data_IF_904977873756
#
_entry.id   IF_904977873756
#
_cell.length_a   1.000
_cell.length_b   1.000
_cell.length_c   1.000
_cell.angle_alpha   90.00
_cell.angle_beta   90.00
_cell.angle_gamma   90.00
#
_symmetry.space_group_name_H-M   'P 1'
#
loop_
_entity.id
_entity.type
_entity.pdbx_description
1 polymer ?
#
# COMPACT_ATOMS: atom_id res chain seq x y z
N UNK A 1 -3.94 3.95 -6.10
CA UNK A 1 -3.86 3.50 -4.49
C UNK A 1 -2.68 3.24 -3.49
N UNK A 2 -2.52 3.73 -2.86
CA UNK A 2 -1.69 3.26 -1.76
C UNK A 2 -1.92 3.00 -0.50
N UNK A 3 -1.89 1.64 0.52
CA UNK A 3 -2.24 1.61 1.50
C UNK A 3 -0.82 0.86 2.58
N UNK A 4 -0.47 1.39 3.66
CA UNK A 4 0.36 0.96 4.53
C UNK A 4 0.01 1.55 5.85
N UNK A 5 -0.40 0.66 6.78
CA UNK A 5 -0.53 1.37 8.23
C UNK A 5 0.81 1.59 9.22
N UNK A 6 1.87 1.38 8.71
CA UNK A 6 2.94 1.55 9.55
C UNK A 6 3.33 3.03 9.51
N UNK A 7 4.35 3.48 10.77
CA UNK A 7 5.10 4.80 10.43
C UNK A 7 6.56 4.56 10.07
N UNK A 8 7.01 5.70 9.48
CA UNK A 8 8.54 5.44 8.95
C UNK A 8 9.67 5.36 10.51
N UNK A 9 10.32 4.15 10.69
CA UNK A 9 11.68 3.76 11.47
C UNK A 9 12.42 4.28 10.93
N UNK A 10 13.62 4.50 11.92
CA UNK A 10 15.08 4.85 11.21
C UNK A 10 15.95 3.64 10.68
N UNK A 11 15.12 2.04 10.91
CA UNK A 11 15.68 0.95 10.28
C UNK A 11 15.24 0.54 9.24
N UNK A 12 14.31 1.44 8.62
CA UNK A 12 13.40 1.33 7.19
C UNK A 12 14.43 2.29 6.47
N UNK A 13 15.12 3.39 7.06
CA UNK A 13 16.15 3.98 6.10
C UNK A 13 17.08 3.68 4.77
N UNK A 14 17.49 2.08 5.54
CA UNK A 14 18.75 1.36 4.89
C UNK A 14 17.72 0.94 3.26
N UNK A 15 16.73 0.69 3.42
CA UNK A 15 16.06 0.14 1.78
C UNK A 15 14.77 0.68 1.33
N UNK A 16 14.09 1.91 2.17
CA UNK A 16 13.06 2.35 1.83
C UNK A 16 13.77 3.60 1.19
N UNK A 17 13.93 4.11 0.23
CA UNK A 17 14.61 5.02 -0.12
C UNK A 17 14.15 6.47 -0.43
N UNK A 18 12.43 6.13 -0.49
CA UNK A 18 11.80 7.39 -0.57
C UNK A 18 11.60 8.23 0.55
N UNK A 19 12.49 7.58 1.83
CA UNK A 19 12.40 8.36 2.97
C UNK A 19 13.82 8.87 3.56
N UNK A 20 13.18 9.64 4.30
CA UNK A 20 14.10 10.37 5.02
C UNK A 20 14.24 10.70 6.64
N UNK A 21 15.62 11.05 6.86
CA UNK A 21 15.76 11.09 8.48
C UNK A 21 14.73 11.77 9.39
N UNK A 22 14.12 12.81 8.73
CA UNK A 22 13.03 14.16 8.88
C UNK A 22 11.75 13.72 9.00
N UNK A 23 11.66 12.22 7.99
CA UNK A 23 10.39 11.68 8.19
C UNK A 23 9.85 10.66 9.27
N UNK A 24 11.20 10.16 9.87
CA UNK A 24 10.94 9.48 11.01
C UNK A 24 9.61 9.67 11.89
N UNK A 25 8.80 8.71 12.31
CA UNK A 25 7.42 8.74 13.03
C UNK A 25 6.24 9.57 12.13
N UNK A 26 6.47 9.75 10.80
CA UNK A 26 5.15 10.13 9.81
C UNK A 26 4.66 8.67 9.29
N UNK A 27 3.49 8.61 8.70
CA UNK A 27 3.05 7.51 7.76
C UNK A 27 3.65 7.17 6.49
N UNK A 28 3.90 5.73 6.06
CA UNK A 28 4.96 5.20 4.80
C UNK A 28 4.00 5.86 3.70
N UNK A 29 2.80 5.58 3.88
CA UNK A 29 2.06 5.45 2.46
C UNK A 29 1.94 7.16 2.30
N UNK A 30 1.72 7.88 3.02
CA UNK A 30 1.13 9.67 2.94
C UNK A 30 3.02 10.04 2.92
N UNK A 31 3.79 9.72 2.84
CA UNK A 31 5.37 10.43 2.56
C UNK A 31 5.80 9.45 1.56
N UNK A 32 5.12 8.57 0.82
CA UNK A 32 5.65 7.64 0.43
C UNK A 32 4.85 8.43 -1.17
N UNK A 33 3.29 9.25 -1.38
CA UNK A 33 2.78 9.41 -2.26
C UNK A 33 3.12 10.94 -2.34
N UNK A 34 3.73 11.76 -1.11
CA UNK A 34 4.20 13.18 -0.83
C UNK A 34 5.56 12.59 -1.98
N UNK A 35 6.75 12.02 -1.78
CA UNK A 35 7.65 12.27 -1.99
C UNK A 35 7.90 11.62 -4.12
N UNK A 36 6.91 10.85 -4.27
CA UNK A 36 6.38 10.51 -5.78
C UNK A 36 5.75 11.70 -6.27
N UNK A 37 4.84 12.54 -5.46
CA UNK A 37 4.20 13.32 -6.40
C UNK A 37 5.35 14.40 -6.40
N UNK A 38 6.61 15.37 -5.53
CA UNK A 38 7.56 15.70 -6.02
C UNK A 38 8.12 14.96 -6.92
N UNK A 39 8.54 14.31 -7.79
CA UNK A 39 9.07 13.22 -8.14
C UNK A 39 8.32 13.43 -9.76
N UNK A 40 7.18 13.23 -9.76
CA UNK A 40 6.67 13.75 -10.96
C UNK A 40 5.27 14.33 -10.54
N UNK A 41 4.83 15.34 -10.70
CA UNK A 41 3.43 16.29 -10.15
C UNK A 41 2.21 15.63 -10.94
N UNK A 42 2.56 15.02 -12.54
CA UNK A 42 1.34 14.67 -12.84
C UNK A 42 0.44 13.25 -12.21
N UNK A 43 1.17 12.31 -11.24
CA UNK A 43 1.00 11.41 -10.95
C UNK A 43 -0.32 11.36 -9.79
N UNK A 44 -1.90 10.78 -9.80
CA UNK A 44 -2.68 11.15 -9.11
C UNK A 44 -2.17 9.72 -7.62
N UNK A 45 -2.20 10.32 -7.24
CA UNK A 45 -2.28 9.25 -5.35
C UNK A 45 -3.04 9.57 -4.69
N UNK A 46 -3.65 8.26 -4.23
CA UNK A 46 -4.90 8.15 -2.61
C UNK A 46 -3.89 7.47 -1.72
N UNK A 47 -3.32 7.82 -0.90
CA UNK A 47 -2.70 7.51 -0.08
C UNK A 47 -3.46 7.20 1.51
N UNK A 48 -3.26 5.86 2.12
CA UNK A 48 -4.40 5.40 2.86
C UNK A 48 -3.21 4.69 4.29
N UNK A 49 -3.72 4.62 5.48
CA UNK A 49 -3.62 3.97 6.42
C UNK A 49 -4.01 2.50 7.32
N UNK A 50 -4.65 2.09 6.47
CA UNK A 50 -5.45 1.15 6.78
C UNK A 50 -4.87 0.04 6.45
N UNK A 51 -4.84 -0.71 7.27
CA UNK A 51 -4.23 -2.52 7.32
C UNK A 51 -5.02 -3.46 6.82
N UNK A 52 -4.27 -4.08 5.39
CA UNK A 52 -5.33 -4.93 4.41
C UNK A 52 -5.85 -6.16 5.77
N UNK A 53 -7.21 -6.22 5.53
CA UNK A 53 -7.53 -7.82 5.99
C UNK A 53 -9.12 -7.25 6.20
N UNK A 54 -10.19 -8.18 6.77
CA UNK A 54 -11.10 -8.74 7.30
C UNK A 54 -11.63 -7.13 7.46
N UNK A 55 -10.89 -6.37 8.75
CA UNK A 55 -11.80 -5.70 9.18
C UNK A 55 -11.84 -3.77 8.44
N UNK A 56 -10.81 -4.06 7.31
CA UNK A 56 -11.16 -2.95 6.16
C UNK A 56 -12.07 -3.15 5.39
N UNK A 57 -12.76 -3.91 5.53
CA UNK A 57 -13.92 -4.27 4.07
C UNK A 57 -14.67 -3.03 4.00
N UNK A 58 -15.10 -3.06 5.10
CA UNK A 58 -16.22 -1.49 4.65
C UNK A 58 -15.65 -0.14 3.91
N UNK A 59 -14.19 -0.19 4.21
CA UNK A 59 -13.33 0.75 3.42
C UNK A 59 -13.03 0.42 2.04
N UNK A 60 -12.70 -0.95 2.16
CA UNK A 60 -12.76 -1.69 0.90
C UNK A 60 -13.52 -2.51 0.32
N UNK A 61 -14.47 -1.94 0.09
CA UNK A 61 -15.79 -2.33 -0.60
C UNK A 61 -16.02 -2.93 -1.69
N UNK A 62 -16.86 -3.60 -1.91
CA UNK A 62 -17.50 -4.15 -3.99
C UNK A 62 -16.72 -3.23 -4.97
N UNK A 63 -17.21 -1.90 -4.92
CA UNK A 63 -17.00 -0.55 -5.53
C UNK A 63 -15.45 -0.36 -5.52
N UNK A 64 -14.51 -0.01 -4.32
CA UNK A 64 -13.44 -0.13 -4.86
C UNK A 64 -12.53 -0.57 -5.07
N UNK A 65 -12.97 -2.60 -5.08
CA UNK A 65 -12.03 -3.21 -5.78
C UNK A 65 -12.91 -3.52 -7.28
N UNK A 66 -13.98 -3.09 -7.60
CA UNK A 66 -14.58 -3.27 -8.55
C UNK A 66 -13.61 -2.16 -9.62
N UNK A 67 -13.38 -1.10 -8.79
CA UNK A 67 -12.54 -0.06 -9.77
C UNK A 67 -11.28 0.03 -10.04
N UNK A 68 -10.44 -1.21 -9.56
CA UNK A 68 -9.20 -1.33 -9.94
C UNK A 68 -8.53 -2.51 -10.94
N UNK A 69 -8.29 -1.85 -11.94
CA UNK A 69 -7.58 -2.51 -12.73
C UNK A 69 -6.50 -3.37 -12.29
N UNK A 70 -5.75 -3.50 -11.54
CA UNK A 70 -4.31 -4.35 -11.21
C UNK A 70 -3.91 -4.01 -9.58
N UNK A 71 -3.74 -5.06 -8.86
CA UNK A 71 -3.35 -5.00 -7.77
C UNK A 71 -1.88 -6.03 -7.46
N UNK A 72 -0.70 -4.74 -6.32
CA UNK A 72 0.55 -5.13 -6.45
C UNK A 72 0.82 -5.04 -5.31
N UNK A 73 1.20 -6.07 -4.70
CA UNK A 73 1.36 -6.61 -3.16
C UNK A 73 3.02 -5.98 -2.94
N UNK A 74 3.23 -5.74 -1.89
CA UNK A 74 4.39 -5.70 -1.31
C UNK A 74 4.89 -5.98 0.26
N UNK A 75 4.29 -7.13 0.38
CA UNK A 75 3.16 -6.94 2.07
C UNK A 75 4.97 -8.45 2.32
N UNK A 76 4.82 -8.06 4.11
CA UNK A 76 5.91 -8.72 4.71
C UNK A 76 5.19 -10.09 5.44
N UNK A 77 4.16 -10.36 5.43
CA UNK A 77 3.02 -11.34 6.00
C UNK A 77 2.61 -12.20 4.96
N UNK A 78 2.45 -13.77 5.70
CA UNK A 78 1.63 -14.66 5.07
C UNK A 78 0.18 -14.16 4.89
N UNK A 79 -0.39 -14.01 6.00
CA UNK A 79 -1.93 -13.58 6.45
C UNK A 79 -2.54 -12.40 5.23
N UNK A 80 -1.36 -11.58 4.89
CA UNK A 80 -2.19 -10.51 4.23
C UNK A 80 -2.17 -10.58 2.87
N UNK A 81 -0.86 -11.65 2.58
CA UNK A 81 -1.12 -11.69 1.19
C UNK A 81 -1.68 -12.86 0.66
N UNK A 82 -2.10 -13.42 1.72
CA UNK A 82 -3.21 -14.71 1.51
C UNK A 82 -4.95 -13.99 1.00
N UNK A 83 -5.14 -13.10 1.94
CA UNK A 83 -5.72 -12.40 2.19
C UNK A 83 -6.62 -11.47 0.87
N UNK A 84 -5.11 -11.20 0.12
CA UNK A 84 -4.79 -9.95 -1.21
C UNK A 84 -5.27 -10.99 -2.08
N UNK A 85 -4.52 -12.29 -2.01
CA UNK A 85 -4.98 -13.22 -3.06
C UNK A 85 -6.33 -13.39 -3.37
N UNK A 86 -7.02 -14.37 -2.45
CA UNK A 86 -8.45 -14.95 -2.05
C UNK A 86 -9.26 -13.51 -2.78
N UNK A 87 -9.06 -11.58 -2.03
CA UNK A 87 -9.82 -10.79 -3.04
C UNK A 87 -9.30 -10.63 -4.39
N UNK A 88 -8.34 -10.52 -4.59
CA UNK A 88 -7.97 -10.17 -6.19
C UNK A 88 -8.81 -12.01 -7.14
N UNK A 89 -8.91 -12.89 -6.88
CA UNK A 89 -9.48 -14.30 -7.17
C UNK A 89 -11.25 -13.88 -7.29
N UNK A 90 -12.07 -13.29 -6.15
CA UNK A 90 -12.63 -12.91 -5.85
C UNK A 90 -13.30 -12.12 -7.12
N UNK A 91 -12.79 -10.95 -6.65
CA UNK A 91 -13.36 -9.79 -7.89
C UNK A 91 -12.43 -9.98 -9.28
N UNK A 92 -11.77 -10.98 -9.35
CA UNK A 92 -11.40 -11.48 -10.93
C UNK A 92 -10.23 -10.27 -11.42
N UNK A 93 -9.73 -9.64 -10.15
CA UNK A 93 -8.50 -9.10 -10.14
C UNK A 93 -7.04 -9.56 -10.43
N UNK A 94 -6.17 -9.23 -12.05
CA UNK A 94 -5.09 -9.20 -11.92
C UNK A 94 -3.79 -8.95 -10.40
N UNK A 95 -3.08 -10.07 -10.02
CA UNK A 95 -2.46 -9.78 -8.60
C UNK A 95 -0.92 -9.86 -9.12
N UNK A 96 -0.21 -8.74 -9.04
CA UNK A 96 1.78 -8.96 -9.14
C UNK A 96 2.25 -8.90 -7.40
N UNK A 97 2.18 -9.77 -7.40
CA UNK A 97 2.81 -10.42 -5.84
C UNK A 97 4.85 -10.30 -6.08
N UNK A 98 4.94 -9.71 -5.05
CA UNK A 98 6.94 -9.61 -5.00
C UNK A 98 7.25 -10.64 -3.54
N UNK A 99 8.19 -10.67 -2.92
CA UNK A 99 8.57 -10.84 -2.07
C UNK A 99 9.81 -11.15 -1.91
N UNK A 100 10.83 -10.58 -0.88
CA UNK A 100 12.56 -10.81 -0.66
C UNK A 100 13.05 -11.59 0.40
#
# INVERSE_FOLDING_TARGET
FITDMDTIERSNLNRQFLFRNTDVGLLKSETAAAAVKSMNPQVNIVSQSNRLGPDTEGIYNDDFWDSLTVVCTALDNVDARLYADQRCVYYNKPLMESGT
#
